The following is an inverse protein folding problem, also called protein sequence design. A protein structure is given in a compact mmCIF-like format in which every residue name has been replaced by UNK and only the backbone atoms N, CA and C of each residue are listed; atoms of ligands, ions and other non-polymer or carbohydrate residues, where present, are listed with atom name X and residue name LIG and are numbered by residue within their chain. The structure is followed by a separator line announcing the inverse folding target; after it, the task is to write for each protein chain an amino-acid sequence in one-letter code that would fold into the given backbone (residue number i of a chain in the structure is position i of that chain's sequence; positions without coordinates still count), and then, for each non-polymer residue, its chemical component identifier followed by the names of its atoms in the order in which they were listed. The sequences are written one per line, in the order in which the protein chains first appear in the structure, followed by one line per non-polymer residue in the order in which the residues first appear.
data_IF_568893728540
#
_entry.id   IF_568893728540
#
_cell.length_a   1.000
_cell.length_b   1.000
_cell.length_c   1.000
_cell.angle_alpha   90.00
_cell.angle_beta   90.00
_cell.angle_gamma   90.00
#
_symmetry.space_group_name_H-M   'P 1'
#
loop_
_entity.id
_entity.type
_entity.pdbx_description
1 polymer ?
#
# COMPACT_ATOMS: atom_id res chain seq x y z
N UNK A 1 -21.92 -1.55 -5.97
CA UNK A 1 -20.41 -1.77 -5.11
C UNK A 1 -19.57 -0.84 -4.92
N UNK A 2 -19.38 -0.53 -3.90
CA UNK A 2 -18.55 0.52 -3.20
C UNK A 2 -16.85 0.71 -3.44
N UNK A 3 -15.89 1.36 -4.16
CA UNK A 3 -15.01 1.02 -4.01
C UNK A 3 -14.01 2.15 -3.26
N UNK A 4 -12.65 1.84 -2.47
CA UNK A 4 -12.36 2.78 -1.62
C UNK A 4 -10.65 1.83 -1.03
N UNK A 5 -10.12 2.32 -0.19
CA UNK A 5 -9.01 1.92 -0.10
C UNK A 5 -9.99 1.29 1.68
N UNK A 6 -9.48 0.04 1.90
CA UNK A 6 -9.55 -0.93 2.64
C UNK A 6 -9.89 -0.16 4.23
N UNK A 7 -9.32 0.60 4.69
CA UNK A 7 -9.02 1.43 5.53
C UNK A 7 -10.63 2.29 5.78
N UNK A 8 -11.06 2.69 4.52
CA UNK A 8 -12.12 3.93 4.81
C UNK A 8 -13.68 2.99 4.91
N UNK A 9 -13.46 2.17 4.11
CA UNK A 9 -14.71 0.59 3.67
C UNK A 9 -14.89 0.40 5.01
N UNK A 10 -14.01 -0.24 5.69
CA UNK A 10 -13.84 -0.58 6.92
C UNK A 10 -14.78 0.47 8.14
N UNK A 11 -13.79 1.77 7.75
CA UNK A 11 -14.54 2.95 8.88
C UNK A 11 -15.95 2.95 8.80
N UNK A 12 -16.39 3.25 7.34
CA UNK A 12 -17.51 3.49 6.67
C UNK A 12 -18.54 2.17 7.56
N UNK A 13 -18.10 1.00 7.12
CA UNK A 13 -18.90 0.08 7.87
C UNK A 13 -19.46 -0.05 9.35
N UNK A 14 -18.40 0.16 10.35
CA UNK A 14 -18.15 0.76 11.25
C UNK A 14 -19.41 1.78 11.91
N UNK A 15 -19.26 2.73 10.58
CA UNK A 15 -20.21 3.95 10.87
C UNK A 15 -21.56 3.90 10.75
N UNK A 16 -21.88 1.87 10.33
CA UNK A 16 -23.19 1.78 9.62
C UNK A 16 -23.68 1.70 8.76
N UNK A 17 -22.54 1.89 7.46
CA UNK A 17 -23.04 1.88 5.99
C UNK A 17 -23.34 0.56 5.74
N UNK A 18 -24.46 0.43 4.87
CA UNK A 18 -24.77 -1.07 5.02
C UNK A 18 -23.86 -1.80 4.14
N UNK A 19 -23.37 -3.22 4.54
CA UNK A 19 -22.51 -3.80 3.15
C UNK A 19 -22.75 -5.29 3.36
N UNK A 20 -23.30 -6.27 2.42
CA UNK A 20 -23.53 -7.64 2.66
C UNK A 20 -22.15 -7.86 2.77
N UNK A 21 -21.36 -7.56 1.26
CA UNK A 21 -19.67 -8.66 1.83
C UNK A 21 -18.99 -7.27 1.73
N UNK A 22 -17.59 -7.44 2.67
CA UNK A 22 -16.54 -6.94 3.14
C UNK A 22 -15.15 -7.48 2.39
N UNK A 23 -14.82 -7.03 1.31
CA UNK A 23 -13.04 -7.32 0.74
C UNK A 23 -12.00 -6.26 0.94
N UNK A 24 -11.29 -7.00 1.77
CA UNK A 24 -10.23 -6.52 2.34
C UNK A 24 -8.98 -6.70 1.68
N UNK A 25 -8.47 -5.04 1.04
CA UNK A 25 -6.98 -5.75 0.68
C UNK A 25 -5.86 -6.06 1.69
N UNK A 26 -6.09 -6.03 2.84
CA UNK A 26 -5.13 -6.51 4.23
C UNK A 26 -5.85 -7.43 5.20
N UNK A 27 -5.66 -7.95 6.33
CA UNK A 27 -5.72 -8.81 7.31
C UNK A 27 -6.03 -7.98 8.59
N UNK A 28 -5.21 -6.24 8.40
CA UNK A 28 -5.16 -5.96 9.57
C UNK A 28 -6.43 -5.25 10.20
N UNK A 29 -7.24 -4.45 8.57
CA UNK A 29 -8.81 -3.66 8.23
C UNK A 29 -9.81 -4.94 8.63
N UNK A 30 -9.51 -6.15 7.63
CA UNK A 30 -10.39 -7.50 8.69
C UNK A 30 -10.09 -7.52 9.61
N UNK A 31 -8.93 -7.64 10.65
CA UNK A 31 -9.14 -8.33 11.97
C UNK A 31 -10.27 -6.85 12.73
N UNK A 32 -9.90 -5.75 12.58
CA UNK A 32 -10.39 -4.60 13.19
C UNK A 32 -11.91 -4.44 13.05
N UNK A 33 -12.62 -4.51 11.55
CA UNK A 33 -14.07 -5.07 11.58
C UNK A 33 -14.59 -6.50 12.43
N UNK A 34 -13.67 -7.35 12.41
CA UNK A 34 -13.96 -8.38 13.20
C UNK A 34 -14.08 -8.08 14.76
N UNK A 35 -13.15 -8.03 15.35
CA UNK A 35 -13.11 -7.20 16.86
C UNK A 35 -13.87 -5.72 17.08
N UNK A 36 -14.39 -5.29 16.25
CA UNK A 36 -16.20 -4.43 16.04
C UNK A 36 -17.47 -5.52 15.95
N UNK A 37 -17.09 -6.70 15.79
CA UNK A 37 -18.24 -7.84 15.46
C UNK A 37 -19.40 -7.31 14.44
N UNK A 38 -18.63 -6.71 13.03
CA UNK A 38 -19.05 -5.63 11.77
C UNK A 38 -19.26 -7.56 11.09
N UNK A 39 -18.22 -8.08 11.21
CA UNK A 39 -17.60 -9.40 10.46
C UNK A 39 -17.75 -11.02 10.67
N UNK A 40 -18.36 -11.70 10.22
CA UNK A 40 -18.42 -12.83 10.88
C UNK A 40 -16.89 -13.75 10.42
N UNK A 41 -16.41 -15.07 10.22
CA UNK A 41 -15.31 -15.84 9.79
C UNK A 41 -14.65 -15.05 8.64
N UNK A 42 -14.05 -14.45 8.43
CA UNK A 42 -12.85 -14.10 7.10
C UNK A 42 -12.27 -15.14 6.26
N UNK A 43 -12.40 -15.50 5.22
CA UNK A 43 -11.89 -16.15 4.67
C UNK A 43 -10.34 -15.06 3.74
N UNK A 44 -9.44 -15.50 3.28
CA UNK A 44 -8.48 -15.57 2.33
C UNK A 44 -9.00 -15.82 1.00
N UNK A 45 -9.36 -15.00 0.42
CA UNK A 45 -9.61 -15.19 -1.12
C UNK A 45 -8.96 -14.88 -2.31
N UNK A 46 -7.43 -14.27 -1.82
CA UNK A 46 -7.00 -13.74 -2.85
C UNK A 46 -5.99 -13.35 -2.34
N UNK A 47 -4.75 -13.25 -3.24
CA UNK A 47 -3.17 -13.00 -2.55
C UNK A 47 -2.92 -12.28 -4.11
N UNK A 48 -1.90 -10.94 -3.34
CA UNK A 48 -1.22 -9.91 -4.88
C UNK A 48 -0.19 -9.91 -4.62
N UNK A 49 0.90 -9.27 -5.18
CA UNK A 49 2.17 -9.24 -5.44
C UNK A 49 2.12 -7.40 -5.02
N UNK A 50 3.20 -6.69 -4.50
CA UNK A 50 3.47 -4.97 -4.86
C UNK A 50 4.44 -5.57 -6.41
N UNK A 51 4.37 -4.04 -6.97
CA UNK A 51 4.99 -3.85 -8.17
C UNK A 51 4.88 -2.44 -8.46
N UNK A 52 6.16 -2.32 -8.72
CA UNK A 52 6.99 -0.91 -9.03
C UNK A 52 6.35 -0.78 -11.03
N UNK A 53 5.25 0.33 -10.81
CA UNK A 53 4.76 0.77 -12.44
C UNK A 53 5.66 1.67 -12.77
N UNK A 54 5.95 1.99 -13.81
CA UNK A 54 6.69 3.44 -14.66
C UNK A 54 5.99 3.54 -16.13
N UNK A 55 6.13 4.61 -15.94
CA UNK A 55 5.35 5.46 -17.49
C UNK A 55 6.17 4.17 -18.57
N UNK A 56 5.49 4.00 -19.64
CA UNK A 56 5.63 3.04 -21.13
C UNK A 56 7.29 4.08 -21.49
N UNK A 57 7.47 5.08 -21.92
CA UNK A 57 8.50 5.27 -22.09
C UNK A 57 9.58 6.00 -20.82
N UNK A 58 9.41 5.17 -19.88
CA UNK A 58 10.14 5.18 -19.08
C UNK A 58 11.50 6.20 -18.83
N UNK A 59 11.01 7.75 -18.67
CA UNK A 59 11.59 8.85 -18.65
C UNK A 59 12.55 8.80 -17.47
N UNK A 60 12.29 8.15 -16.63
CA UNK A 60 13.28 7.86 -15.17
C UNK A 60 14.48 7.06 -15.33
N UNK A 61 14.42 6.36 -16.64
CA UNK A 61 15.56 5.68 -16.84
C UNK A 61 15.31 4.02 -15.88
N UNK A 62 14.25 4.03 -14.91
CA UNK A 62 14.58 2.32 -14.28
C UNK A 62 14.34 1.38 -14.39
N UNK A 63 15.15 0.67 -14.37
CA UNK A 63 15.67 -1.04 -14.92
C UNK A 63 15.54 -2.01 -13.46
N UNK A 64 15.38 -0.75 -11.99
CA UNK A 64 15.80 -1.97 -11.19
C UNK A 64 15.26 -1.36 -9.93
N UNK A 65 15.04 -1.34 -8.79
CA UNK A 65 14.46 -0.97 -7.17
C UNK A 65 15.65 -0.14 -6.83
N UNK A 66 17.02 -0.38 -7.16
CA UNK A 66 17.86 0.68 -6.59
C UNK A 66 17.76 2.05 -7.37
N UNK A 67 17.12 1.97 -8.64
CA UNK A 67 17.18 3.29 -9.33
C UNK A 67 15.77 4.26 -8.69
N UNK A 68 15.10 3.84 -7.67
CA UNK A 68 14.42 4.06 -6.81
C UNK A 68 14.91 5.17 -5.99
N UNK A 69 16.19 5.05 -5.58
CA UNK A 69 17.44 5.74 -5.04
C UNK A 69 17.53 7.02 -5.60
N UNK A 70 17.51 7.16 -6.54
CA UNK A 70 18.45 8.13 -7.40
C UNK A 70 17.87 9.44 -7.14
N UNK A 71 18.24 10.73 -7.00
CA UNK A 71 17.96 11.87 -6.55
C UNK A 71 16.81 12.65 -8.07
N UNK A 72 16.19 12.79 -8.27
CA UNK A 72 15.26 13.72 -8.88
C UNK A 72 14.19 12.44 -9.62
N UNK A 73 14.21 11.47 -9.15
CA UNK A 73 12.75 10.69 -9.21
C UNK A 73 11.73 10.60 -8.92
N UNK A 74 10.41 10.47 -9.79
CA UNK A 74 9.49 11.35 -8.22
C UNK A 74 8.64 9.60 -8.43
N UNK A 75 7.97 9.31 -7.47
CA UNK A 75 7.47 8.32 -6.59
C UNK A 75 6.34 8.77 -6.28
N UNK A 76 5.17 7.76 -6.30
CA UNK A 76 4.10 8.36 -5.90
C UNK A 76 3.73 6.56 -5.31
N UNK A 77 3.53 7.47 -3.95
CA UNK A 77 3.00 5.86 -3.55
C UNK A 77 1.34 5.79 -2.77
N UNK A 78 0.73 5.30 -1.87
CA UNK A 78 -0.02 4.80 -0.92
C UNK A 78 0.56 5.31 0.53
N UNK A 79 -0.26 6.13 1.39
CA UNK A 79 -0.17 6.14 2.48
C UNK A 79 -0.35 5.44 3.36
N UNK A 80 0.43 5.69 4.51
CA UNK A 80 0.87 4.23 5.33
C UNK A 80 -0.49 3.12 6.32
N UNK A 81 -1.86 4.59 5.92
CA UNK A 81 -2.82 3.90 6.54
C UNK A 81 -3.49 2.80 5.41
N UNK A 82 -3.34 3.03 4.21
CA UNK A 82 -3.73 2.59 3.34
C UNK A 82 -3.34 1.25 2.55
N UNK A 83 -3.24 -0.04 2.52
CA UNK A 83 -2.88 -1.33 2.20
C UNK A 83 -1.43 -1.35 1.68
N UNK A 84 -1.77 -0.84 0.52
CA UNK A 84 -0.62 -0.69 -0.99
C UNK A 84 0.48 -0.12 -0.16
N UNK A 85 0.48 1.25 0.72
CA UNK A 85 1.09 1.92 0.42
C UNK A 85 1.88 1.53 2.20
N UNK A 86 1.18 0.89 3.27
CA UNK A 86 1.60 0.26 4.41
C UNK A 86 2.71 -0.50 4.06
N UNK A 87 2.07 -2.17 2.74
CA UNK A 87 3.18 -3.05 2.30
C UNK A 87 4.46 -2.64 1.66
N UNK A 88 4.03 -1.36 1.08
CA UNK A 88 5.92 -0.58 0.33
C UNK A 88 6.42 0.03 1.12
N UNK A 89 5.88 0.62 2.18
CA UNK A 89 6.61 1.13 3.53
C UNK A 89 7.19 -0.25 3.86
N UNK A 90 6.92 -1.36 4.43
CA UNK A 90 7.45 -2.24 4.82
C UNK A 90 8.66 -3.22 3.94
N UNK A 91 8.12 -3.28 2.69
CA UNK A 91 9.18 -3.52 1.62
C UNK A 91 10.72 -2.68 1.85
N UNK A 92 10.43 -0.97 1.91
CA UNK A 92 11.37 -0.45 1.39
C UNK A 92 12.20 -0.88 3.13
N UNK A 93 11.69 -1.15 4.47
CA UNK A 93 12.04 -1.11 5.54
C UNK A 93 13.34 -2.45 5.38
N UNK A 94 12.25 -3.66 4.96
CA UNK A 94 13.15 -4.75 4.52
C UNK A 94 14.44 -4.94 3.48
N UNK A 95 14.15 -3.97 2.93
CA UNK A 95 15.29 -3.73 1.58
C UNK A 95 16.51 -3.18 2.10
N UNK A 96 16.21 -1.93 3.17
CA UNK A 96 17.47 -1.73 3.89
C UNK A 96 18.27 -2.58 4.64
N UNK A 97 17.60 -3.48 5.11
CA UNK A 97 18.37 -4.61 5.49
C UNK A 97 18.92 -5.61 4.89
N UNK A 98 18.85 -5.71 3.57
CA UNK A 98 19.68 -5.81 2.47
C UNK A 98 20.93 -5.77 2.16
N UNK A 99 22.29 -6.15 2.42
CA UNK A 99 23.39 -5.23 2.21
C UNK A 99 23.47 -4.79 0.61
N UNK A 100 23.03 -5.99 -0.52
CA UNK A 100 23.20 -4.67 -1.01
C UNK A 100 22.45 -3.49 -1.46
N UNK A 101 21.27 -3.15 -0.98
CA UNK A 101 20.61 -1.94 -0.62
C UNK A 101 21.35 -0.54 -0.20
N UNK A 102 21.50 -1.85 1.82
CA UNK A 102 22.37 -0.78 3.06
C UNK A 102 20.90 -0.30 3.54
N UNK A 103 21.63 0.58 4.60
CA UNK A 103 20.49 1.31 5.85
C UNK A 103 20.15 2.54 5.08
N UNK A 104 20.50 2.86 4.32
CA UNK A 104 20.43 4.64 3.59
C UNK A 104 19.38 4.23 2.60
N UNK A 105 19.03 2.96 2.11
CA UNK A 105 17.72 2.92 1.07
C UNK A 105 16.73 3.27 1.04
N UNK A 106 15.97 3.38 1.95
CA UNK A 106 14.69 3.63 2.68
C UNK A 106 14.39 5.28 2.54
N UNK A 107 15.62 5.84 2.80
CA UNK A 107 15.35 7.38 3.40
C UNK A 107 15.67 7.92 1.94
N UNK A 108 16.22 7.46 1.32
CA UNK A 108 16.82 7.91 -0.15
C UNK A 108 15.55 7.89 -1.20
N UNK A 109 14.59 6.72 -0.61
CA UNK A 109 13.49 6.38 -1.73
C UNK A 109 12.40 7.37 -1.50
N UNK A 110 12.46 7.12 -0.23
CA UNK A 110 11.54 8.02 0.50
C UNK A 110 11.67 9.89 0.49
N UNK A 111 12.61 10.57 0.52
CA UNK A 111 13.37 11.51 -0.39
C UNK A 111 12.76 12.14 -2.12
N UNK A 112 11.94 10.84 -2.47
CA UNK A 112 12.00 10.78 -3.89
C UNK A 112 10.12 10.61 -3.61
N UNK A 113 9.37 11.05 -2.63
CA UNK A 113 8.12 10.79 -2.68
C UNK A 113 7.50 11.89 -3.16
N UNK A 114 6.64 12.52 -3.75
CA UNK A 114 5.82 13.10 -4.32
C UNK A 114 4.74 13.69 -4.04
N UNK A 115 3.89 12.52 -3.81
CA UNK A 115 2.46 12.19 -2.85
C UNK A 115 2.65 10.56 -1.85
N UNK A 116 1.86 11.20 -1.20
CA UNK A 116 0.90 9.71 -0.28
C UNK A 116 -0.42 9.92 -0.46
N UNK A 117 -1.15 8.99 -1.14
CA UNK A 117 -2.08 8.82 -1.55
C UNK A 117 -3.09 8.32 -0.62
N UNK A 118 -4.20 9.27 0.01
CA UNK A 118 -4.78 8.42 1.19
C UNK A 118 -6.65 7.78 0.73
N UNK A 119 -7.09 7.83 -0.74
CA UNK A 119 -7.98 7.12 -1.49
C UNK A 119 -7.25 6.45 -2.71
N UNK A 120 -8.12 5.06 -2.94
CA UNK A 120 -7.73 4.39 -3.94
C UNK A 120 -9.34 4.52 -4.92
N UNK A 121 -8.86 5.68 -6.32
CA UNK A 121 -9.71 5.60 -7.05
C UNK A 121 -10.25 4.63 -8.15
N UNK A 122 -11.40 4.02 -8.55
CA UNK A 122 -11.85 3.12 -9.00
C UNK A 122 -12.13 3.98 -10.69
#
# INVERSE_FOLDING_TARGET
MNFNGSQILEQQIADGAPADIFASADMTNMQKANAAGLVGAAEVFVKNRLAVIIPANNPGNISSLHDLARKGIKIDIGASSVPAGKYSLQVLDNMARVPSYGPGYESAVKANFVSQETNVKA
#
